data_IF_660972552625
#
_entry.id   IF_660972552625
#
_cell.length_a   1.000
_cell.length_b   1.000
_cell.length_c   1.000
_cell.angle_alpha   90.00
_cell.angle_beta   90.00
_cell.angle_gamma   90.00
#
_symmetry.space_group_name_H-M   'P 1'
#
loop_
_entity.id
_entity.type
_entity.pdbx_description
1 polymer ?
#
# COMPACT_ATOMS: atom_id res chain seq x y z
N UNK A 1 -15.46 7.83 -11.51
CA UNK A 1 -14.14 7.92 -12.17
C UNK A 1 -12.87 7.78 -12.35
N UNK A 2 -12.24 8.18 -11.37
CA UNK A 2 -11.04 7.43 -11.00
C UNK A 2 -10.85 6.00 -10.37
N UNK A 3 -11.76 5.79 -9.50
CA UNK A 3 -11.85 4.23 -8.95
C UNK A 3 -11.57 2.91 -10.00
N UNK A 4 -12.46 3.59 -11.43
CA UNK A 4 -12.81 2.41 -12.54
C UNK A 4 -11.35 2.78 -12.99
N UNK A 5 -10.17 3.63 -12.78
CA UNK A 5 -9.22 3.74 -13.39
C UNK A 5 -8.29 2.64 -12.78
N UNK A 6 -8.24 2.87 -11.62
CA UNK A 6 -7.59 2.19 -10.62
C UNK A 6 -7.97 0.64 -10.65
N UNK A 7 -8.84 0.02 -10.88
CA UNK A 7 -9.81 -1.06 -11.02
C UNK A 7 -9.07 -1.48 -13.07
N UNK A 8 -9.24 -0.66 -13.58
CA UNK A 8 -8.84 -0.78 -15.14
C UNK A 8 -7.45 -0.97 -15.50
N UNK A 9 -6.62 -0.21 -14.80
CA UNK A 9 -5.19 -0.45 -14.24
C UNK A 9 -4.89 -2.20 -14.00
N UNK A 10 -5.55 -2.68 -12.94
CA UNK A 10 -5.22 -3.87 -12.49
C UNK A 10 -5.66 -5.03 -13.15
N UNK A 11 -6.54 -5.10 -13.90
CA UNK A 11 -7.32 -5.91 -14.98
C UNK A 11 -6.43 -5.62 -16.17
N UNK A 12 -5.81 -4.51 -16.90
CA UNK A 12 -5.28 -4.77 -18.06
C UNK A 12 -3.53 -5.38 -17.45
N UNK A 13 -3.44 -5.09 -16.20
CA UNK A 13 -1.48 -5.24 -15.98
C UNK A 13 -1.98 -6.53 -15.43
N UNK A 14 -2.63 -6.98 -14.85
CA UNK A 14 -3.12 -8.43 -14.80
C UNK A 14 -3.06 -9.60 -15.91
N UNK A 15 -3.87 -9.07 -16.60
CA UNK A 15 -3.46 -10.00 -17.98
C UNK A 15 -2.68 -10.12 -18.70
N UNK A 16 -1.62 -8.64 -18.39
CA UNK A 16 -0.39 -8.53 -19.17
C UNK A 16 0.79 -9.44 -18.82
N UNK A 17 0.88 -9.56 -17.57
CA UNK A 17 1.42 -10.24 -16.63
C UNK A 17 1.55 -11.59 -16.59
N UNK A 18 -0.10 -12.22 -16.55
CA UNK A 18 -0.60 -13.52 -16.80
C UNK A 18 0.19 -13.72 -18.61
N UNK A 19 -0.33 -12.98 -19.29
CA UNK A 19 -0.07 -13.35 -20.66
C UNK A 19 1.73 -13.37 -20.88
N UNK A 20 2.67 -12.56 -20.21
CA UNK A 20 4.12 -12.98 -20.28
C UNK A 20 4.37 -13.74 -19.48
N UNK A 21 3.71 -14.33 -18.47
CA UNK A 21 4.37 -15.30 -17.85
C UNK A 21 4.15 -16.56 -18.57
N UNK A 22 3.61 -16.87 -19.55
CA UNK A 22 3.43 -17.96 -20.38
C UNK A 22 4.47 -18.40 -20.97
N UNK A 23 5.23 -17.37 -21.94
CA UNK A 23 6.40 -17.29 -22.88
C UNK A 23 7.85 -16.79 -21.24
N UNK A 24 7.78 -15.85 -20.42
CA UNK A 24 8.97 -15.65 -19.64
C UNK A 24 8.38 -15.41 -18.20
N UNK A 25 8.36 -16.49 -17.16
CA UNK A 25 7.73 -16.30 -15.97
C UNK A 25 8.33 -15.19 -15.19
N UNK A 26 9.69 -15.02 -15.20
CA UNK A 26 10.61 -13.72 -14.56
C UNK A 26 9.93 -12.34 -15.05
N UNK A 27 9.85 -12.03 -16.57
CA UNK A 27 9.31 -10.72 -16.82
C UNK A 27 8.14 -10.58 -16.72
N UNK A 28 7.08 -11.72 -16.17
CA UNK A 28 5.49 -11.74 -15.69
C UNK A 28 5.39 -11.68 -14.90
N UNK A 29 6.21 -11.64 -13.69
CA UNK A 29 6.42 -11.01 -12.49
C UNK A 29 7.08 -10.05 -12.44
N UNK A 30 7.58 -9.46 -13.14
CA UNK A 30 7.92 -7.98 -13.09
C UNK A 30 7.19 -6.80 -13.42
N UNK A 31 6.04 -7.54 -14.55
CA UNK A 31 4.85 -6.73 -14.73
C UNK A 31 3.98 -6.65 -13.99
N UNK A 32 3.93 -7.63 -12.99
CA UNK A 32 3.06 -7.78 -11.65
C UNK A 32 3.21 -6.84 -10.85
N UNK A 33 4.45 -6.97 -10.31
CA UNK A 33 4.72 -5.87 -9.46
C UNK A 33 4.68 -4.45 -9.70
N UNK A 34 4.85 -4.32 -11.41
CA UNK A 34 5.05 -2.93 -11.88
C UNK A 34 3.36 -2.27 -12.07
N UNK A 35 2.19 -3.59 -12.32
CA UNK A 35 0.94 -2.87 -12.08
C UNK A 35 0.69 -2.56 -10.67
N UNK A 36 1.05 -3.18 -9.71
CA UNK A 36 0.82 -3.51 -7.97
C UNK A 36 1.18 -1.67 -7.90
N UNK A 37 2.26 -1.67 -8.04
CA UNK A 37 3.10 -0.10 -7.89
C UNK A 37 2.10 0.93 -8.47
N UNK A 38 1.85 0.85 -9.73
CA UNK A 38 0.93 1.81 -10.40
C UNK A 38 -0.22 1.90 -9.79
N UNK A 39 -1.00 0.84 -9.38
CA UNK A 39 -2.28 0.83 -8.51
C UNK A 39 -2.21 1.49 -7.34
N UNK A 40 -0.86 1.27 -6.15
CA UNK A 40 -0.47 1.38 -5.09
C UNK A 40 -0.80 3.49 -5.33
N UNK A 41 0.50 4.30 -6.37
CA UNK A 41 0.65 5.39 -6.63
C UNK A 41 -0.72 6.11 -6.44
N UNK A 42 -1.48 5.78 -7.36
CA UNK A 42 -2.87 6.30 -7.56
C UNK A 42 -3.89 6.41 -6.18
N UNK A 43 -3.82 5.38 -5.36
CA UNK A 43 -4.29 5.01 -4.31
C UNK A 43 -4.39 5.97 -3.18
N UNK A 44 -2.53 6.74 -3.23
CA UNK A 44 -1.68 7.28 -2.46
C UNK A 44 -2.54 8.53 -1.97
N UNK A 45 -3.04 9.18 -3.05
CA UNK A 45 -3.93 10.17 -2.93
C UNK A 45 -4.91 10.88 -2.59
N UNK A 46 -5.87 9.13 -2.11
CA UNK A 46 -7.17 9.09 -1.50
C UNK A 46 -6.45 9.01 -0.20
N UNK A 47 -5.06 8.23 0.09
CA UNK A 47 -5.05 7.86 1.75
C UNK A 47 -4.61 9.01 2.15
N UNK A 48 -3.82 10.32 1.26
CA UNK A 48 -3.61 11.81 1.96
C UNK A 48 -4.99 12.31 1.84
N UNK A 49 -6.04 12.38 1.55
CA UNK A 49 -7.24 13.23 1.38
C UNK A 49 -7.98 12.51 2.43
N UNK A 50 -8.32 11.50 2.95
CA UNK A 50 -8.91 11.14 3.88
C UNK A 50 -8.14 11.21 5.38
N UNK A 51 -6.52 11.62 5.34
CA UNK A 51 -5.62 11.81 6.42
C UNK A 51 -6.12 13.20 6.43
N UNK A 52 -5.89 14.21 5.36
CA UNK A 52 -6.12 15.40 5.75
C UNK A 52 -7.71 15.94 6.64
N UNK A 53 -8.76 15.08 5.90
CA UNK A 53 -9.90 14.90 6.45
C UNK A 53 -10.20 14.94 8.06
N UNK A 54 -9.27 13.83 8.88
CA UNK A 54 -9.46 13.27 9.73
C UNK A 54 -8.55 14.30 10.56
N UNK A 55 -7.33 15.29 10.11
CA UNK A 55 -6.68 16.17 11.16
C UNK A 55 -7.64 17.68 11.46
N UNK A 56 -8.37 17.52 10.03
CA UNK A 56 -9.16 19.23 10.05
C UNK A 56 -10.65 18.27 10.85
N UNK A 57 -10.86 17.14 11.13
CA UNK A 57 -11.73 16.80 12.15
C UNK A 57 -11.50 16.83 13.59
N UNK A 58 -10.05 16.18 13.67
CA UNK A 58 -9.82 16.03 14.80
C UNK A 58 -9.32 17.72 15.45
N UNK A 59 -8.69 18.87 14.54
CA UNK A 59 -8.40 20.25 15.29
C UNK A 59 -9.90 20.87 15.74
N UNK A 60 -11.35 20.19 15.23
CA UNK A 60 -12.51 20.84 15.54
C UNK A 60 -13.14 20.42 16.58
N UNK A 61 -12.49 19.24 17.21
CA UNK A 61 -12.53 18.61 18.89
C UNK A 61 -11.68 18.93 19.30
N UNK A 62 -10.48 19.61 19.54
CA UNK A 62 -9.73 19.85 20.83
C UNK A 62 -8.69 18.70 21.88
N UNK A 63 -9.63 17.80 22.23
CA UNK A 63 -8.75 17.22 23.14
C UNK A 63 -9.09 15.45 22.76
N UNK A 64 -9.15 15.13 21.82
CA UNK A 64 -8.80 13.88 21.03
C UNK A 64 -7.86 13.99 20.17
N UNK A 65 -7.05 15.08 19.58
CA UNK A 65 -5.98 15.37 19.05
C UNK A 65 -4.95 14.39 18.65
N UNK A 66 -4.47 14.44 19.68
CA UNK A 66 -3.11 13.73 19.97
C UNK A 66 -3.20 11.73 19.95
N UNK A 67 -4.56 11.65 20.50
CA UNK A 67 -4.56 9.77 20.08
C UNK A 67 -5.01 9.79 18.92
N UNK A 68 -6.12 10.44 18.21
CA UNK A 68 -6.13 10.54 16.54
C UNK A 68 -5.03 10.34 15.99
N UNK A 69 -4.39 11.36 16.12
CA UNK A 69 -3.09 11.54 14.82
C UNK A 69 -1.88 9.95 15.00
N UNK A 70 -1.73 9.92 16.26
CA UNK A 70 -1.06 8.76 16.82
C UNK A 70 -1.53 7.48 15.69
N UNK A 71 -3.08 6.87 15.89
CA UNK A 71 -3.52 6.52 15.12
C UNK A 71 -3.65 6.53 13.39
N UNK A 72 -3.86 7.37 13.27
CA UNK A 72 -3.30 7.88 11.85
C UNK A 72 -2.22 7.45 11.46
N UNK A 73 -1.17 7.91 11.92
CA UNK A 73 0.47 7.11 11.82
C UNK A 73 0.36 5.71 11.54
N UNK A 74 0.24 5.02 12.62
CA UNK A 74 -0.13 3.65 12.87
C UNK A 74 -0.59 2.95 11.82
N UNK A 75 -1.94 3.62 11.08
CA UNK A 75 -2.57 2.77 10.25
C UNK A 75 -2.31 3.51 8.47
N UNK A 76 -1.03 4.24 8.64
CA UNK A 76 -0.51 4.87 7.12
C UNK A 76 0.81 3.50 6.98
N UNK A 77 1.77 3.63 8.53
CA UNK A 77 2.43 2.86 8.09
C UNK A 77 2.04 1.51 8.04
N UNK A 78 1.07 1.04 8.42
CA UNK A 78 0.95 -0.07 8.31
C UNK A 78 0.03 -0.74 6.80
N UNK A 79 -0.45 0.04 6.13
CA UNK A 79 -1.11 0.12 4.96
C UNK A 79 0.82 0.67 3.65
N UNK A 80 1.36 1.18 4.23
CA UNK A 80 2.88 1.02 3.58
C UNK A 80 3.37 -0.41 3.40
N UNK A 81 3.55 -0.57 4.96
CA UNK A 81 4.04 -2.33 5.01
C UNK A 81 3.44 -3.22 4.69
N UNK A 82 2.26 -3.27 4.90
CA UNK A 82 1.62 -4.10 4.35
C UNK A 82 1.45 -4.67 2.33
N UNK A 83 1.69 -3.02 2.24
CA UNK A 83 1.90 -2.84 0.39
C UNK A 83 3.03 -3.67 -0.02
N UNK A 84 4.54 -3.47 0.70
CA UNK A 84 5.67 -3.65 0.24
C UNK A 84 5.84 -5.28 0.89
N UNK A 85 5.24 -6.13 1.79
CA UNK A 85 4.83 -7.39 2.27
C UNK A 85 4.83 -7.74 0.65
N UNK A 86 3.09 -7.41 0.56
CA UNK A 86 2.69 -8.31 -0.41
C UNK A 86 3.15 -8.47 -2.09
N UNK A 87 4.02 -6.65 -2.37
CA UNK A 87 4.87 -6.79 -3.39
C UNK A 87 6.16 -7.92 -3.13
N UNK A 88 7.00 -8.00 -1.70
CA UNK A 88 7.91 -8.72 -1.58
C UNK A 88 7.27 -10.69 -2.13
N UNK A 89 6.39 -10.55 -1.48
CA UNK A 89 5.61 -12.24 -1.62
C UNK A 89 5.45 -12.63 -3.20
N UNK A 90 4.63 -11.46 -3.46
CA UNK A 90 4.43 -11.55 -5.53
C UNK A 90 5.90 -11.76 -6.42
N UNK A 91 6.82 -11.28 -5.51
CA UNK A 91 8.27 -11.41 -6.00
C UNK A 91 8.89 -13.14 -5.90
N UNK A 92 7.78 -13.62 -4.74
CA UNK A 92 8.72 -14.89 -4.46
C UNK A 92 9.70 -14.53 -3.27
N UNK A 93 9.95 -13.30 -2.66
CA UNK A 93 10.74 -13.01 -1.53
C UNK A 93 9.99 -12.91 -0.55
N UNK A 94 9.75 -13.99 0.13
CA UNK A 94 8.88 -14.58 1.09
C UNK A 94 9.77 -14.46 2.20
N UNK A 95 11.17 -14.05 2.17
CA UNK A 95 12.35 -13.83 3.27
C UNK A 95 12.39 -12.75 3.82
N UNK A 96 12.35 -12.02 2.85
CA UNK A 96 12.52 -10.30 2.64
C UNK A 96 11.09 -9.78 3.46
N UNK A 97 9.88 -10.25 2.72
CA UNK A 97 8.92 -10.21 3.16
C UNK A 97 8.54 -10.18 4.75
N UNK A 98 8.88 -11.34 5.77
CA UNK A 98 8.61 -11.29 7.00
C UNK A 98 9.20 -10.46 7.54
N UNK A 99 10.67 -9.86 6.90
CA UNK A 99 11.83 -9.01 7.68
C UNK A 99 11.41 -7.77 7.45
N UNK A 100 10.29 -7.57 6.25
CA UNK A 100 9.49 -5.75 6.21
C UNK A 100 8.95 -5.89 7.43
N UNK A 101 7.42 -6.63 7.32
CA UNK A 101 6.47 -6.91 8.45
C UNK A 101 7.13 -6.91 9.77
N UNK A 102 8.05 -7.59 10.39
CA UNK A 102 8.56 -7.54 11.52
C UNK A 102 8.94 -5.79 11.67
N UNK A 103 9.89 -5.44 10.76
CA UNK A 103 10.08 -3.35 10.83
C UNK A 103 8.90 -3.12 10.83
N UNK A 104 8.22 -3.09 10.23
CA UNK A 104 6.40 -2.25 10.01
C UNK A 104 6.07 -2.18 11.33
N UNK A 105 6.25 -3.66 12.01
CA UNK A 105 5.49 -4.40 13.51
C UNK A 105 6.14 -2.97 14.80
N UNK A 106 7.75 -3.08 14.54
CA UNK A 106 8.46 -2.49 15.25
C UNK A 106 8.43 -0.62 15.34
N UNK A 107 8.70 -0.32 14.18
CA UNK A 107 8.51 1.34 13.58
C UNK A 107 6.91 1.83 14.75
N UNK A 108 5.87 1.06 14.31
CA UNK A 108 4.21 1.27 14.98
C UNK A 108 4.70 1.23 16.50
N UNK A 109 5.23 -0.09 16.82
CA UNK A 109 5.49 0.20 18.09
C UNK A 109 6.23 1.15 18.57
N UNK A 110 7.18 1.53 17.81
CA UNK A 110 7.88 2.84 18.90
C UNK A 110 7.59 3.98 18.22
N UNK A 111 6.69 4.31 17.71
CA UNK A 111 5.67 5.74 17.06
C UNK A 111 4.31 5.85 18.21
N UNK A 112 3.84 4.62 18.41
CA UNK A 112 2.65 4.76 19.58
C UNK A 112 3.40 5.12 21.10
#
# INVERSE_FOLDING_TARGET
>A
MEIAKVIGIGIVGGILAVAVKKTNPELGMQVSIAAGVIVFCLVLGYLAQAVDFIKQFAEQYGTLYQGTLVLLKVIGIAYLCEFGVQVLKDAGENALAVKVELAGKVIIFAVT
#
